data_IF_962279051061
#
_entry.id   IF_962279051061
#
_cell.length_a   1.000
_cell.length_b   1.000
_cell.length_c   1.000
_cell.angle_alpha   90.00
_cell.angle_beta   90.00
_cell.angle_gamma   90.00
#
_symmetry.space_group_name_H-M   'P 1'
#
loop_
_entity.id
_entity.type
_entity.pdbx_description
1 polymer ?
#
# COMPACT_ATOMS: atom_id res chain seq x y z
N UNK A 1 -29.44 28.28 10.72
CA UNK A 1 -28.61 27.16 12.01
C UNK A 1 -29.12 25.91 11.14
N UNK A 2 -30.17 25.05 10.57
CA UNK A 2 -30.55 24.16 10.15
C UNK A 2 -29.07 24.21 8.66
N UNK A 3 -29.70 25.08 8.09
CA UNK A 3 -28.66 25.27 6.09
C UNK A 3 -27.01 24.85 6.81
N UNK A 4 -26.58 25.43 7.79
CA UNK A 4 -25.40 25.45 7.94
C UNK A 4 -24.57 23.92 8.31
N UNK A 5 -25.66 23.38 9.52
CA UNK A 5 -25.41 21.67 10.04
C UNK A 5 -25.61 20.77 8.67
N UNK A 6 -26.17 21.23 7.45
CA UNK A 6 -26.60 20.54 6.12
C UNK A 6 -25.26 20.57 5.80
N UNK A 7 -24.89 21.36 5.42
CA UNK A 7 -23.29 22.05 4.59
C UNK A 7 -21.98 20.96 5.10
N UNK A 8 -22.51 21.06 6.97
CA UNK A 8 -21.18 20.63 7.45
C UNK A 8 -21.40 18.74 7.58
N UNK A 9 -22.57 18.27 7.38
CA UNK A 9 -22.80 17.02 7.26
C UNK A 9 -22.28 16.12 5.70
N UNK A 10 -22.38 16.99 4.95
CA UNK A 10 -22.22 16.90 3.31
C UNK A 10 -20.46 16.65 3.27
N UNK A 11 -19.75 17.74 3.69
CA UNK A 11 -18.15 17.58 3.96
C UNK A 11 -18.36 16.51 4.78
N UNK A 12 -18.05 16.11 5.86
CA UNK A 12 -18.14 15.22 6.82
C UNK A 12 -18.14 14.07 5.95
N UNK A 13 -19.33 13.52 5.22
CA UNK A 13 -19.15 12.53 4.45
C UNK A 13 -18.61 12.11 3.95
N UNK A 14 -18.49 13.30 2.46
CA UNK A 14 -17.14 13.42 1.55
C UNK A 14 -15.48 13.11 2.13
N UNK A 15 -15.82 13.98 3.51
CA UNK A 15 -14.31 13.24 3.82
C UNK A 15 -14.43 12.15 4.28
N UNK A 16 -15.22 11.31 5.07
CA UNK A 16 -15.11 10.10 5.53
C UNK A 16 -15.00 9.03 4.50
N UNK A 17 -15.23 9.02 2.93
CA UNK A 17 -15.14 8.56 2.37
C UNK A 17 -14.32 8.19 1.63
N UNK A 18 -13.11 9.41 1.72
CA UNK A 18 -11.85 9.72 1.32
C UNK A 18 -10.97 8.96 1.96
N UNK A 19 -11.41 9.13 3.44
CA UNK A 19 -10.59 8.36 4.44
C UNK A 19 -10.59 7.20 4.38
N UNK A 20 -11.78 6.46 4.01
CA UNK A 20 -11.20 5.13 3.53
C UNK A 20 -11.17 4.84 2.30
N UNK A 21 -11.04 5.08 1.29
CA UNK A 21 -10.31 4.80 0.21
C UNK A 21 -8.52 5.16 0.28
N UNK A 22 -8.19 5.89 1.24
CA UNK A 22 -6.55 6.21 1.27
C UNK A 22 -6.70 5.15 2.34
N UNK A 23 -7.19 4.69 3.16
CA UNK A 23 -6.81 3.67 4.30
C UNK A 23 -6.77 2.57 3.15
N UNK A 24 -6.60 2.20 1.69
CA UNK A 24 -7.05 1.05 1.06
C UNK A 24 -5.49 1.15 0.20
N UNK A 25 -5.04 2.37 -0.27
CA UNK A 25 -4.07 3.03 -0.84
C UNK A 25 -2.67 2.89 -0.37
N UNK A 26 -2.43 3.63 0.93
CA UNK A 26 -1.58 3.42 1.45
C UNK A 26 -0.16 2.48 1.82
N UNK A 27 -0.63 0.59 1.14
CA UNK A 27 0.24 -0.01 1.18
C UNK A 27 0.10 -0.73 -0.44
N UNK A 28 0.67 -0.36 -0.97
CA UNK A 28 1.00 -1.32 -2.21
C UNK A 28 1.37 -2.65 -1.75
N UNK A 29 0.43 -3.37 -1.39
CA UNK A 29 0.19 -4.78 -0.75
C UNK A 29 1.00 -5.68 -2.32
N UNK A 30 2.31 -5.96 -2.16
CA UNK A 30 2.58 -7.19 -3.05
C UNK A 30 1.59 -8.45 -2.53
N UNK A 31 2.00 -9.32 -3.34
CA UNK A 31 1.09 -10.69 -3.05
C UNK A 31 2.56 -11.55 -3.19
N UNK A 32 2.98 -11.75 -4.64
CA UNK A 32 4.58 -12.63 -4.86
C UNK A 32 5.36 -11.22 -5.07
N UNK A 33 6.41 -11.89 -5.70
CA UNK A 33 7.93 -11.06 -6.05
C UNK A 33 7.22 -10.82 -6.78
N UNK A 34 6.64 -11.05 -8.08
CA UNK A 34 6.60 -10.67 -9.23
C UNK A 34 5.70 -9.47 -9.20
N UNK A 35 5.24 -9.06 -7.95
CA UNK A 35 4.24 -7.57 -8.05
C UNK A 35 5.45 -6.46 -7.39
N UNK A 36 6.51 -6.99 -7.45
CA UNK A 36 7.84 -5.95 -6.85
C UNK A 36 8.42 -5.73 -8.25
N UNK A 37 8.02 -6.05 -9.43
CA UNK A 37 9.04 -5.85 -10.52
C UNK A 37 9.17 -3.78 -10.81
N UNK A 38 8.38 -3.01 -10.51
CA UNK A 38 8.82 -1.79 -10.25
C UNK A 38 9.73 -0.85 -9.05
N UNK A 39 9.55 -1.84 -8.66
CA UNK A 39 11.20 -1.42 -7.35
C UNK A 39 12.25 -1.58 -7.36
N UNK A 40 12.94 -0.55 -8.17
CA UNK A 40 14.40 -0.62 -8.30
C UNK A 40 15.27 -1.15 -6.94
N UNK A 41 15.66 -1.68 -7.27
CA UNK A 41 17.22 -2.61 -5.91
C UNK A 41 18.28 -1.81 -6.72
N UNK A 42 19.24 -1.78 -5.80
CA UNK A 42 20.55 -1.55 -6.81
C UNK A 42 21.34 -3.09 -6.41
N UNK A 43 21.87 -3.06 -7.34
CA UNK A 43 22.26 -4.84 -7.52
C UNK A 43 23.57 -5.02 -6.12
N UNK A 44 23.45 -6.09 -5.62
CA UNK A 44 23.29 -7.49 -6.30
C UNK A 44 21.60 -7.85 -5.36
N UNK A 45 21.08 -6.66 -5.28
CA UNK A 45 19.89 -7.36 -4.52
C UNK A 45 18.45 -7.06 -5.15
N UNK A 46 17.43 -7.91 -4.95
CA UNK A 46 16.63 -8.65 -5.82
C UNK A 46 14.94 -8.08 -5.34
N UNK A 47 13.99 -7.01 -5.71
CA UNK A 47 12.97 -7.37 -4.84
C UNK A 47 12.30 -8.13 -4.93
N UNK A 48 11.57 -8.44 -3.26
CA UNK A 48 10.51 -9.16 -3.06
C UNK A 48 9.40 -8.80 -1.62
N UNK A 49 8.50 -9.03 -2.30
CA UNK A 49 7.29 -9.52 -1.43
C UNK A 49 7.71 -10.11 -0.11
N UNK A 50 7.71 -9.52 1.18
CA UNK A 50 8.04 -9.56 2.19
C UNK A 50 6.68 -8.83 3.21
N UNK A 51 5.85 -9.59 3.79
CA UNK A 51 4.90 -9.06 5.02
C UNK A 51 4.31 -8.07 3.98
N UNK A 52 3.53 -8.49 2.33
CA UNK A 52 2.83 -7.22 1.91
C UNK A 52 3.59 -5.92 0.99
N UNK A 53 4.70 -6.08 1.65
CA UNK A 53 5.58 -4.81 1.53
C UNK A 53 6.52 -5.72 0.20
N UNK A 54 7.13 -4.57 -0.83
CA UNK A 54 8.00 -4.94 -1.49
C UNK A 54 9.58 -4.15 -0.99
N UNK A 55 10.53 -5.44 -0.13
CA UNK A 55 11.93 -5.02 0.15
C UNK A 55 13.11 -5.68 -0.87
N UNK A 56 14.17 -4.88 -0.70
CA UNK A 56 15.21 -5.51 -1.76
C UNK A 56 15.95 -6.41 -0.81
N UNK A 57 16.04 -7.76 -1.03
CA UNK A 57 16.91 -8.63 -0.15
C UNK A 57 17.57 -9.16 -1.08
N UNK A 58 19.07 -9.13 -0.69
CA UNK A 58 20.05 -9.97 -1.63
C UNK A 58 19.57 -11.25 -1.57
N UNK A 59 20.70 -11.64 -2.83
CA UNK A 59 20.10 -13.48 -3.59
C UNK A 59 20.54 -14.49 -2.71
N UNK A 60 21.15 -13.79 -1.85
CA UNK A 60 21.85 -15.31 -0.66
C UNK A 60 20.85 -15.34 0.48
N UNK A 61 19.63 -14.93 0.73
CA UNK A 61 18.95 -15.11 2.18
C UNK A 61 17.48 -16.27 0.92
N UNK A 62 17.71 -17.54 1.21
CA UNK A 62 16.61 -18.28 1.58
C UNK A 62 15.18 -18.60 0.53
N UNK A 63 15.02 -18.86 -0.27
CA UNK A 63 13.88 -19.84 -0.15
C UNK A 63 13.54 -20.77 0.73
N UNK A 64 12.42 -20.74 1.81
CA UNK A 64 12.12 -21.99 1.86
C UNK A 64 10.89 -22.58 1.23
N UNK A 65 11.26 -23.10 0.09
CA UNK A 65 10.60 -24.15 -0.46
C UNK A 65 9.13 -24.34 0.31
N UNK A 66 7.75 -24.24 -0.24
CA UNK A 66 6.31 -24.21 -0.08
C UNK A 66 5.52 -23.87 -1.75
#
# INVERSE_FOLDING_TARGET
>A
MAEIVKYVYVIIIFLSTILVATNIEGTMSCFHDADCVHKRCQLPQIPKCVGKKCRCRGQYQANPMG
#
